data_IF_626019089293
#
_entry.id   IF_626019089293
#
_cell.length_a   1.000
_cell.length_b   1.000
_cell.length_c   1.000
_cell.angle_alpha   90.00
_cell.angle_beta   90.00
_cell.angle_gamma   90.00
#
_symmetry.space_group_name_H-M   'P 1'
#
loop_
_entity.id
_entity.type
_entity.pdbx_description
1 polymer ?
#
# COMPACT_ATOMS: atom_id res chain seq x y z
N UNK A 1 18.19 15.51 -16.67
CA UNK A 1 17.57 14.26 -17.69
C UNK A 1 16.42 14.48 -17.35
N UNK A 2 15.84 13.72 -18.04
CA UNK A 2 14.28 13.68 -18.28
C UNK A 2 13.77 13.37 -16.88
N UNK A 3 12.96 13.36 -16.19
CA UNK A 3 12.30 12.88 -15.07
C UNK A 3 11.17 11.96 -15.33
N UNK A 4 10.61 11.91 -16.33
CA UNK A 4 9.69 10.97 -16.43
C UNK A 4 10.04 10.62 -18.01
N UNK A 5 11.06 9.49 -18.17
CA UNK A 5 11.60 8.97 -19.05
C UNK A 5 10.79 7.84 -19.37
N UNK A 6 10.04 7.84 -20.98
CA UNK A 6 9.55 7.24 -21.81
C UNK A 6 8.51 7.14 -21.30
N UNK A 7 7.45 8.28 -20.99
CA UNK A 7 6.17 8.75 -20.72
C UNK A 7 5.48 8.46 -22.26
N UNK A 8 5.88 9.53 -22.84
CA UNK A 8 5.25 9.21 -24.15
C UNK A 8 5.19 8.06 -25.19
N UNK A 9 6.20 7.27 -24.66
CA UNK A 9 6.03 5.82 -25.51
C UNK A 9 5.47 4.73 -24.99
N UNK A 10 4.85 5.22 -23.77
CA UNK A 10 3.27 3.81 -23.41
C UNK A 10 2.13 4.77 -24.49
N UNK A 11 1.61 3.27 -24.89
CA UNK A 11 0.40 3.38 -25.62
C UNK A 11 -1.12 3.91 -25.09
N UNK A 12 -1.38 5.16 -24.30
CA UNK A 12 -2.00 5.54 -23.66
C UNK A 12 -3.24 5.51 -24.22
N UNK A 13 -3.43 5.69 -25.53
CA UNK A 13 -4.77 5.87 -26.16
C UNK A 13 -5.24 4.33 -26.19
N UNK A 14 -5.01 3.47 -26.31
CA UNK A 14 -4.91 1.69 -26.56
C UNK A 14 -5.18 1.63 -24.91
N UNK A 15 -5.26 2.08 -24.10
CA UNK A 15 -5.43 1.67 -22.69
C UNK A 15 -6.49 2.25 -22.39
N UNK A 16 -7.30 1.55 -21.46
CA UNK A 16 -8.33 1.99 -20.45
C UNK A 16 -8.73 1.71 -18.66
N UNK A 17 -8.90 3.25 -18.71
CA UNK A 17 -9.36 3.33 -17.04
C UNK A 17 -10.81 3.51 -17.00
N UNK A 18 -11.40 3.78 -15.95
CA UNK A 18 -12.58 4.13 -15.59
C UNK A 18 -13.37 4.67 -16.21
N UNK A 19 -13.07 5.40 -16.67
CA UNK A 19 -13.97 6.50 -18.24
C UNK A 19 -13.74 6.09 -19.28
N UNK A 20 -12.81 5.11 -20.18
CA UNK A 20 -13.02 4.76 -20.87
C UNK A 20 -11.33 4.82 -21.19
N UNK A 21 -10.63 5.56 -22.55
CA UNK A 21 -9.63 5.86 -23.54
C UNK A 21 -8.45 6.56 -22.18
N UNK A 22 -6.91 5.82 -21.97
CA UNK A 22 -6.08 6.89 -20.46
C UNK A 22 -5.27 7.98 -21.67
N UNK A 23 -5.91 8.32 -22.33
CA UNK A 23 -5.35 9.09 -23.48
C UNK A 23 -4.84 10.33 -22.08
N UNK A 24 -5.78 10.80 -21.70
CA UNK A 24 -5.23 12.09 -20.63
C UNK A 24 -4.22 12.01 -19.88
N UNK A 25 -4.10 10.34 -19.63
CA UNK A 25 -3.00 9.90 -18.17
C UNK A 25 -1.51 10.68 -18.53
N UNK A 26 -0.99 10.83 -19.18
CA UNK A 26 0.25 11.46 -19.48
C UNK A 26 0.21 13.18 -19.05
N UNK A 27 -0.71 13.49 -19.31
CA UNK A 27 -1.07 15.43 -18.63
C UNK A 27 -0.98 15.40 -17.30
N UNK A 28 -2.17 14.41 -16.68
CA UNK A 28 -2.44 14.25 -15.46
C UNK A 28 -0.70 13.81 -14.52
N UNK A 29 -0.19 13.65 -15.46
CA UNK A 29 1.18 12.29 -14.44
C UNK A 29 2.10 13.59 -14.49
N UNK A 30 2.37 14.42 -15.44
CA UNK A 30 3.03 15.60 -15.73
C UNK A 30 2.55 16.54 -14.51
N UNK A 31 1.66 17.16 -14.80
CA UNK A 31 0.73 18.07 -14.06
C UNK A 31 1.14 17.73 -11.81
N UNK A 32 1.40 16.51 -11.92
CA UNK A 32 1.79 15.96 -10.23
C UNK A 32 2.68 16.60 -10.35
N UNK A 33 3.83 17.24 -11.03
CA UNK A 33 5.27 17.83 -10.83
C UNK A 33 5.08 19.61 -10.57
N UNK A 34 4.06 20.08 -11.12
CA UNK A 34 3.62 21.24 -10.59
C UNK A 34 3.50 21.96 -9.67
N UNK A 35 4.14 23.25 -9.35
CA UNK A 35 4.64 24.34 -8.16
C UNK A 35 3.46 24.89 -7.66
N UNK A 36 2.23 24.48 -8.00
CA UNK A 36 0.80 25.51 -7.88
C UNK A 36 -0.28 23.80 -7.05
N UNK A 37 -0.02 24.44 -6.25
CA UNK A 37 -0.41 22.85 -5.43
C UNK A 37 -2.14 23.08 -5.77
N UNK A 38 -2.85 23.94 -6.15
CA UNK A 38 -4.09 23.71 -6.80
C UNK A 38 -4.23 22.71 -7.91
N UNK A 39 -3.79 23.22 -8.60
CA UNK A 39 -3.16 22.19 -10.17
C UNK A 39 -2.80 20.78 -10.19
N UNK A 40 -1.58 21.01 -8.60
CA UNK A 40 -1.21 19.32 -8.67
C UNK A 40 -2.11 18.59 -8.04
N UNK A 41 -3.08 18.79 -7.03
CA UNK A 41 -3.97 18.24 -6.25
C UNK A 41 -5.09 18.05 -7.19
N UNK A 42 -5.23 18.67 -8.24
CA UNK A 42 -6.41 18.72 -9.35
C UNK A 42 -6.09 16.94 -9.86
N UNK A 43 -4.86 17.35 -10.28
CA UNK A 43 -3.91 16.36 -11.35
C UNK A 43 -3.96 15.26 -10.98
N UNK A 44 -3.77 15.10 -9.36
CA UNK A 44 -3.31 14.17 -8.96
C UNK A 44 -5.12 13.27 -8.43
N UNK A 45 -6.39 13.92 -8.58
CA UNK A 45 -7.41 13.90 -8.33
C UNK A 45 -7.96 13.20 -9.33
N UNK A 46 -8.07 13.40 -10.39
CA UNK A 46 -8.14 13.22 -12.00
C UNK A 46 -7.47 11.72 -11.94
N UNK A 47 -6.16 11.62 -12.16
CA UNK A 47 -5.24 10.51 -11.58
C UNK A 47 -5.91 9.60 -11.28
N UNK A 48 -6.06 9.66 -10.00
CA UNK A 48 -6.58 8.54 -9.56
C UNK A 48 -8.61 8.03 -9.68
N UNK A 49 -9.21 9.32 -10.24
CA UNK A 49 -10.51 8.69 -10.96
C UNK A 49 -9.95 7.85 -12.22
N UNK A 50 -9.27 8.26 -12.92
CA UNK A 50 -8.85 7.21 -14.13
C UNK A 50 -8.71 5.71 -13.75
N UNK A 51 -7.21 6.14 -12.96
CA UNK A 51 -6.45 4.92 -12.74
C UNK A 51 -7.13 3.65 -11.62
N UNK A 52 -7.86 4.15 -10.82
CA UNK A 52 -8.27 3.42 -9.39
C UNK A 52 -9.82 3.80 -8.91
N UNK A 53 -10.70 3.67 -8.99
CA UNK A 53 -12.14 4.37 -8.91
C UNK A 53 -12.66 3.41 -7.94
N UNK A 54 -13.12 3.63 -6.53
CA UNK A 54 -13.80 2.86 -5.77
C UNK A 54 -12.83 1.63 -5.40
N UNK A 55 -11.50 1.82 -5.35
CA UNK A 55 -10.76 0.38 -4.95
C UNK A 55 -10.59 -0.81 -6.10
N UNK A 56 -11.32 -0.45 -7.28
CA UNK A 56 -11.12 -0.98 -8.15
C UNK A 56 -10.00 -0.67 -8.85
N UNK A 57 -9.01 -1.28 -9.38
CA UNK A 57 -8.00 -1.05 -10.43
C UNK A 57 -8.67 -1.75 -12.02
N UNK A 58 -7.78 -0.94 -12.95
CA UNK A 58 -8.43 -0.98 -14.13
C UNK A 58 -7.01 -1.12 -15.25
N UNK A 59 -6.87 -1.44 -16.91
CA UNK A 59 -6.04 -1.93 -17.53
C UNK A 59 -4.84 -0.76 -17.13
N UNK A 60 -5.32 0.42 -17.35
CA UNK A 60 -4.12 1.31 -17.38
C UNK A 60 -3.83 1.65 -15.66
N UNK A 61 -4.16 1.12 -14.73
CA UNK A 61 -3.36 0.88 -13.43
C UNK A 61 -2.15 0.84 -13.32
N UNK A 62 -1.73 -0.61 -14.14
CA UNK A 62 -0.08 -1.08 -13.93
C UNK A 62 0.86 -0.02 -14.88
N UNK A 63 0.07 0.50 -15.98
CA UNK A 63 1.36 1.23 -16.80
C UNK A 63 1.55 2.42 -15.84
N UNK A 64 0.49 3.17 -14.93
CA UNK A 64 1.13 4.58 -14.30
C UNK A 64 2.29 4.38 -12.82
N UNK A 65 2.24 3.01 -12.41
CA UNK A 65 3.05 2.69 -11.36
C UNK A 65 4.64 3.31 -11.60
N UNK A 66 5.57 2.62 -12.37
CA UNK A 66 6.54 3.11 -12.67
C UNK A 66 6.51 4.76 -12.62
N UNK A 67 5.84 5.65 -13.00
CA UNK A 67 5.79 6.95 -13.26
C UNK A 67 5.93 7.46 -11.65
N UNK A 68 4.63 6.97 -10.73
CA UNK A 68 4.18 7.18 -9.56
C UNK A 68 5.69 7.27 -8.99
N UNK A 69 6.23 6.35 -8.83
CA UNK A 69 7.32 6.12 -8.23
C UNK A 69 8.65 6.36 -8.61
N UNK A 70 8.77 7.28 -9.63
CA UNK A 70 9.45 8.02 -9.89
C UNK A 70 9.52 9.83 -9.52
N UNK A 71 8.01 9.74 -9.74
CA UNK A 71 7.70 10.99 -9.22
C UNK A 71 8.05 11.28 -7.08
N UNK A 72 7.80 10.14 -6.62
CA UNK A 72 8.09 10.06 -5.31
C UNK A 72 9.40 10.00 -5.10
N UNK A 73 10.18 9.26 -5.88
CA UNK A 73 11.92 9.29 -5.78
C UNK A 73 12.61 10.38 -5.91
N UNK A 74 11.78 11.70 -6.95
CA UNK A 74 12.29 12.81 -7.51
C UNK A 74 12.31 14.00 -5.81
N UNK A 75 13.21 13.94 -4.85
CA UNK A 75 13.22 15.13 -3.73
C UNK A 75 12.94 16.31 -4.30
N UNK A 76 12.95 16.76 -5.54
CA UNK A 76 12.46 18.08 -6.15
C UNK A 76 10.77 18.27 -6.11
N UNK A 77 9.99 16.94 -6.34
CA UNK A 77 8.70 16.95 -6.30
C UNK A 77 7.71 17.63 -5.11
N UNK A 78 7.16 18.37 -5.30
CA UNK A 78 6.23 18.97 -3.90
C UNK A 78 5.45 18.09 -3.45
N UNK A 79 4.67 17.45 -4.84
CA UNK A 79 3.32 16.21 -4.18
C UNK A 79 3.96 14.56 -3.91
N UNK A 80 5.11 14.36 -3.74
CA UNK A 80 5.82 13.20 -3.03
C UNK A 80 4.92 11.96 -2.21
N UNK A 81 4.27 13.08 -1.11
CA UNK A 81 3.98 12.43 0.33
C UNK A 81 2.52 12.23 -0.33
N UNK A 82 1.79 12.72 -1.53
CA UNK A 82 0.54 12.55 -1.65
C UNK A 82 0.51 11.39 -2.59
N UNK A 83 1.57 11.37 -3.58
CA UNK A 83 1.47 10.21 -4.77
C UNK A 83 1.53 9.56 -3.98
N UNK A 84 2.16 8.94 -2.74
CA UNK A 84 2.55 7.57 -2.28
C UNK A 84 1.43 7.16 -1.52
N UNK A 85 0.17 8.02 -1.50
CA UNK A 85 -1.40 6.93 -1.23
C UNK A 85 -1.95 6.73 -2.87
N UNK A 86 -1.84 7.70 -3.61
CA UNK A 86 -1.82 6.78 -4.62
C UNK A 86 -1.15 5.67 -5.29
N UNK A 87 -0.32 5.84 -4.80
CA UNK A 87 0.81 4.75 -5.44
C UNK A 87 0.24 3.42 -4.81
N UNK A 88 0.14 3.44 -3.25
CA UNK A 88 -0.50 2.34 -2.70
C UNK A 88 -2.23 1.97 -3.00
N UNK A 89 -2.90 2.70 -3.28
CA UNK A 89 -4.28 2.58 -3.87
C UNK A 89 -4.06 1.72 -5.32
N UNK A 90 -2.95 1.98 -6.24
CA UNK A 90 -3.11 1.55 -7.57
C UNK A 90 -2.37 -0.18 -7.56
N UNK A 91 -1.27 0.09 -6.23
CA UNK A 91 -1.04 -1.28 -5.98
C UNK A 91 -1.99 -2.49 -5.24
N UNK A 92 -2.49 -1.84 -4.59
CA UNK A 92 -3.36 -2.69 -3.61
C UNK A 92 -4.70 -2.87 -3.64
N UNK A 93 -5.47 -1.60 -4.42
CA UNK A 93 -6.61 -0.99 -4.04
C UNK A 93 -7.45 -1.30 -2.58
N UNK A 94 -8.85 -1.84 -2.60
CA UNK A 94 -9.68 -1.45 -1.77
C UNK A 94 -8.81 -2.40 -0.34
N UNK A 95 -7.98 -2.94 -1.07
CA UNK A 95 -7.80 -4.54 0.49
C UNK A 95 -6.88 -3.05 2.12
N UNK A 96 -7.01 -3.74 2.89
CA UNK A 96 -6.65 -2.79 4.21
C UNK A 96 -5.92 -3.89 5.15
N UNK A 97 -5.35 -3.69 6.68
CA UNK A 97 -4.55 -4.12 7.57
C UNK A 97 -5.63 -5.74 7.99
N UNK A 98 -6.87 -5.80 7.36
CA UNK A 98 -7.15 -7.17 7.62
C UNK A 98 -7.04 -8.51 6.63
N UNK A 99 -6.72 -7.62 5.75
CA UNK A 99 -5.79 -8.53 4.64
C UNK A 99 -4.38 -9.14 4.60
N UNK A 100 -3.81 -8.93 5.72
CA UNK A 100 -2.87 -9.10 5.91
C UNK A 100 -2.14 -10.47 7.03
N UNK A 101 -1.55 -10.98 6.60
CA UNK A 101 -0.50 -11.22 6.30
C UNK A 101 -1.15 -11.73 4.36
N UNK A 102 -0.60 -10.36 3.84
CA UNK A 102 -1.30 -11.14 2.03
C UNK A 102 -0.30 -12.35 1.23
N UNK A 103 -0.95 -13.19 1.05
CA UNK A 103 -0.09 -14.11 -0.38
C UNK A 103 -1.05 -13.61 -1.58
N UNK A 104 0.27 -13.25 -2.56
CA UNK A 104 -0.21 -12.40 -3.61
C UNK A 104 -0.27 -13.33 -4.33
N UNK A 105 0.17 -15.18 -4.48
CA UNK A 105 0.47 -16.63 -5.02
C UNK A 105 -1.10 -16.48 -5.10
N UNK A 106 -1.24 -16.92 -4.08
CA UNK A 106 -2.96 -17.12 -3.51
C UNK A 106 -3.85 -16.14 -4.41
N UNK A 107 -3.92 -15.06 -3.77
CA UNK A 107 -4.64 -14.03 -4.37
C UNK A 107 -5.18 -13.69 -5.95
N UNK A 108 -3.69 -14.12 -6.86
CA UNK A 108 -4.16 -14.08 -8.12
C UNK A 108 -3.74 -15.33 -8.96
N UNK A 109 -4.07 -16.35 -8.44
CA UNK A 109 -3.97 -17.33 -9.21
C UNK A 109 -5.13 -17.89 -9.68
N UNK A 110 -5.71 -16.39 -10.38
CA UNK A 110 -7.48 -16.78 -11.40
C UNK A 110 -7.10 -17.34 -12.66
N UNK A 111 -7.88 -17.16 -13.40
CA UNK A 111 -7.77 -18.00 -15.10
C UNK A 111 -6.99 -17.04 -15.33
N UNK A 112 -6.26 -17.19 -16.30
CA UNK A 112 -5.57 -16.56 -17.69
C UNK A 112 -6.25 -15.81 -18.66
N UNK A 113 -6.34 -14.63 -18.75
CA UNK A 113 -7.20 -13.91 -20.12
C UNK A 113 -6.05 -13.76 -21.49
N UNK A 114 -6.45 -13.65 -22.27
CA UNK A 114 -5.93 -13.51 -23.26
C UNK A 114 -6.52 -11.61 -23.69
N UNK A 115 -5.78 -12.09 -24.95
CA UNK A 115 -6.11 -10.25 -25.02
C UNK A 115 -7.23 -10.09 -26.09
N UNK A 116 -7.46 -11.19 -26.69
CA UNK A 116 -8.91 -10.99 -27.56
C UNK A 116 -9.94 -11.01 -25.78
N UNK A 117 -9.83 -11.55 -25.26
CA UNK A 117 -11.00 -11.48 -23.94
C UNK A 117 -10.85 -10.30 -23.45
N UNK A 118 -9.90 -9.55 -23.06
CA UNK A 118 -9.43 -8.41 -22.75
C UNK A 118 -9.66 -7.12 -23.38
N UNK A 119 -9.78 -7.13 -24.67
CA UNK A 119 -10.40 -6.22 -26.18
C UNK A 119 -11.86 -6.64 -26.35
N UNK A 120 -12.65 -7.88 -26.01
CA UNK A 120 -14.07 -7.78 -25.72
C UNK A 120 -14.63 -6.95 -24.92
N UNK A 121 -14.01 -7.04 -23.61
CA UNK A 121 -14.68 -6.85 -22.36
C UNK A 121 -14.54 -5.25 -22.66
N UNK A 122 -13.53 -4.65 -22.68
CA UNK A 122 -13.27 -3.67 -23.12
C UNK A 122 -14.32 -2.90 -24.81
N UNK A 123 -14.87 -3.58 -25.16
CA UNK A 123 -15.60 -2.90 -26.01
C UNK A 123 -17.36 -3.43 -26.07
N UNK A 124 -17.71 -4.44 -24.79
CA UNK A 124 -18.85 -4.43 -24.24
C UNK A 124 -18.77 -3.35 -23.13
N UNK A 125 -17.91 -2.58 -22.41
CA UNK A 125 -18.21 -1.66 -21.25
C UNK A 125 -18.06 -0.38 -22.36
N UNK A 126 -17.71 -0.16 -22.57
CA UNK A 126 -17.60 1.25 -23.56
C UNK A 126 -18.26 1.34 -24.69
N UNK A 127 -17.97 0.59 -25.77
CA UNK A 127 -18.33 0.64 -27.34
C UNK A 127 -19.54 0.05 -27.73
N UNK A 128 -20.52 -0.91 -26.58
CA UNK A 128 -21.71 -1.05 -27.05
C UNK A 128 -22.39 -1.49 -26.20
N UNK A 129 -23.86 -0.45 -26.84
CA UNK A 129 -25.00 -0.92 -25.65
C UNK A 129 -25.47 -2.13 -25.29
N UNK A 130 -25.02 -3.36 -25.44
CA UNK A 130 -25.27 -4.80 -25.35
C UNK A 130 -24.96 -4.92 -24.00
N UNK A 131 -26.04 -5.75 -23.32
CA UNK A 131 -25.91 -5.54 -21.92
C UNK A 131 -24.76 -7.43 -21.83
N UNK A 132 -24.46 -7.62 -20.56
CA UNK A 132 -23.40 -8.87 -20.31
C UNK A 132 -24.34 -10.20 -20.30
N UNK A 133 -23.69 -10.85 -21.26
CA UNK A 133 -24.10 -12.40 -21.31
C UNK A 133 -23.43 -13.07 -19.84
N UNK A 134 -23.88 -14.02 -19.28
CA UNK A 134 -23.11 -14.88 -18.77
C UNK A 134 -21.80 -15.08 -18.08
N UNK A 135 -21.54 -15.76 -20.05
CA UNK A 135 -20.06 -16.14 -20.01
C UNK A 135 -19.28 -14.98 -20.14
N UNK A 136 -20.14 -13.78 -20.33
CA UNK A 136 -19.16 -11.87 -20.68
C UNK A 136 -18.75 -11.97 -19.29
N UNK A 137 -19.77 -12.01 -18.61
CA UNK A 137 -19.81 -11.52 -17.13
C UNK A 137 -18.42 -12.31 -16.44
N UNK A 138 -18.37 -13.83 -16.47
CA UNK A 138 -17.09 -14.41 -16.01
C UNK A 138 -15.88 -14.45 -16.87
N UNK A 139 -15.71 -14.31 -17.86
CA UNK A 139 -14.78 -12.98 -18.59
C UNK A 139 -14.50 -11.76 -17.98
N UNK A 140 -15.59 -11.12 -17.91
CA UNK A 140 -15.27 -9.38 -17.26
C UNK A 140 -14.81 -9.75 -15.63
N UNK A 141 -14.74 -10.66 -15.06
CA UNK A 141 -14.36 -10.69 -14.04
C UNK A 141 -13.43 -11.33 -13.65
N UNK A 142 -12.62 -12.15 -14.60
CA UNK A 142 -11.34 -12.73 -14.88
C UNK A 142 -10.64 -11.45 -15.28
N UNK A 143 -10.85 -10.43 -15.98
CA UNK A 143 -10.53 -9.20 -16.86
C UNK A 143 -9.95 -8.52 -15.31
N UNK A 144 -10.93 -8.20 -14.17
CA UNK A 144 -10.75 -7.76 -13.25
C UNK A 144 -9.65 -7.88 -12.41
N UNK A 145 -9.30 -9.31 -12.20
CA UNK A 145 -8.53 -10.22 -11.32
C UNK A 145 -7.54 -9.84 -12.20
N UNK A 146 -7.18 -10.07 -13.31
CA UNK A 146 -6.10 -9.66 -13.92
C UNK A 146 -5.50 -8.46 -14.13
N UNK A 147 -6.20 -7.14 -14.29
CA UNK A 147 -5.81 -6.11 -14.03
C UNK A 147 -5.54 -5.85 -12.45
N UNK A 148 -5.89 -6.58 -11.77
CA UNK A 148 -5.68 -6.61 -10.25
C UNK A 148 -4.26 -6.91 -9.85
N UNK A 149 -4.14 -8.10 -10.68
CA UNK A 149 -2.76 -8.51 -10.28
C UNK A 149 -1.51 -7.89 -11.27
N UNK A 150 -1.83 -7.49 -12.31
CA UNK A 150 -0.84 -6.78 -13.05
C UNK A 150 -0.18 -5.37 -12.50
N UNK A 151 -1.43 -4.61 -11.85
CA UNK A 151 -1.37 -3.52 -10.54
C UNK A 151 -0.46 -3.61 -9.49
N UNK A 152 -0.69 -4.84 -9.10
CA UNK A 152 0.41 -5.72 -7.94
C UNK A 152 1.32 -5.58 -8.30
N UNK A 153 1.78 -6.32 -9.33
CA UNK A 153 3.20 -7.18 -9.82
C UNK A 153 3.85 -5.35 -10.27
N UNK A 154 3.23 -5.22 -10.83
CA UNK A 154 4.16 -3.64 -11.20
C UNK A 154 4.46 -2.78 -10.35
N UNK A 155 3.90 -2.94 -8.82
CA UNK A 155 4.00 -2.03 -7.42
C UNK A 155 5.56 -3.01 -6.89
N UNK A 156 5.41 -4.55 -7.26
CA UNK A 156 5.94 -5.33 -6.20
C UNK A 156 7.46 -5.34 -6.98
N UNK A 157 7.33 -4.79 -8.36
CA UNK A 157 8.83 -4.57 -8.82
C UNK A 157 9.59 -3.49 -8.30
N UNK A 158 9.46 -2.59 -7.66
CA UNK A 158 9.83 -1.68 -7.01
C UNK A 158 10.14 -1.91 -5.35
N UNK A 159 10.32 -3.06 -4.85
CA UNK A 159 10.10 -3.14 -3.18
C UNK A 159 11.54 -2.27 -2.94
N UNK A 160 12.59 -2.55 -4.16
CA UNK A 160 13.98 -2.43 -3.08
C UNK A 160 14.29 -0.45 -3.29
N UNK A 161 13.15 0.09 -4.29
CA UNK A 161 12.73 1.41 -3.93
C UNK A 161 12.22 2.40 -2.98
N UNK A 162 11.50 1.72 -2.02
CA UNK A 162 10.25 1.26 -0.94
C UNK A 162 11.31 1.24 -0.12
N UNK A 163 12.62 0.57 0.12
CA UNK A 163 13.29 0.29 1.11
C UNK A 163 14.48 1.38 1.31
N UNK A 164 14.61 1.98 0.15
CA UNK A 164 15.14 3.77 0.14
C UNK A 164 14.48 4.98 0.80
N UNK A 165 13.57 5.09 0.38
CA UNK A 165 12.49 5.92 1.12
C UNK A 165 12.21 5.75 2.51
N UNK A 166 12.36 4.40 3.15
CA UNK A 166 12.08 4.38 4.76
C UNK A 166 13.99 5.62 5.80
N UNK A 167 14.80 5.84 4.54
CA UNK A 167 15.65 6.32 5.17
C UNK A 167 15.14 7.83 4.80
N UNK A 168 14.56 8.53 4.16
CA UNK A 168 13.87 9.49 3.94
C UNK A 168 12.94 11.07 4.45
N UNK A 169 12.26 11.35 3.62
CA UNK A 169 11.26 12.45 4.02
C UNK A 169 10.12 11.92 5.09
N UNK A 170 10.00 11.70 6.52
CA UNK A 170 9.26 11.21 7.17
C UNK A 170 7.90 10.82 6.52
N UNK A 171 7.01 11.11 5.58
CA UNK A 171 5.46 10.91 5.28
C UNK A 171 5.79 9.87 4.47
N UNK A 172 7.02 10.55 3.67
CA UNK A 172 7.32 9.12 2.28
C UNK A 172 7.61 7.72 3.28
N UNK A 173 8.43 7.71 4.38
CA UNK A 173 8.87 6.65 5.03
C UNK A 173 7.63 6.13 5.33
N UNK A 174 6.83 6.58 6.12
CA UNK A 174 5.59 6.09 6.89
C UNK A 174 4.72 5.27 5.76
N UNK A 175 4.69 5.34 4.58
CA UNK A 175 3.90 5.23 3.96
C UNK A 175 4.54 3.94 3.00
N UNK A 176 6.29 3.88 3.04
CA UNK A 176 7.07 2.97 2.76
C UNK A 176 6.83 1.46 2.99
N UNK A 177 6.66 2.06 4.70
CA UNK A 177 7.06 1.13 5.60
C UNK A 177 5.58 0.20 5.45
N UNK A 178 4.67 0.91 5.56
CA UNK A 178 3.22 0.04 5.29
C UNK A 178 3.52 -0.40 4.22
N UNK A 179 3.74 -0.06 2.96
CA UNK A 179 3.92 -0.96 1.55
C UNK A 179 4.05 -1.94 1.59
N UNK A 180 5.76 -1.84 2.60
CA UNK A 180 6.15 -2.79 2.16
C UNK A 180 5.97 -4.54 3.28
N UNK A 181 4.68 -4.21 4.27
CA UNK A 181 3.93 -4.90 4.42
C UNK A 181 3.16 -6.09 4.03
N UNK A 182 3.22 -5.69 2.56
CA UNK A 182 2.16 -6.28 1.34
C UNK A 182 2.92 -6.80 0.13
N UNK A 183 4.11 -6.79 0.58
CA UNK A 183 5.00 -7.50 -0.17
C UNK A 183 5.78 -8.57 0.41
N UNK A 184 6.15 -10.06 -0.63
CA UNK A 184 6.91 -11.21 0.02
C UNK A 184 7.53 -10.60 0.92
N UNK A 185 8.20 -10.72 2.30
CA UNK A 185 9.21 -10.33 2.85
C UNK A 185 10.75 -11.67 2.31
N UNK A 186 11.68 -10.25 1.93
CA UNK A 186 13.21 -10.96 2.18
C UNK A 186 13.90 -10.06 3.17
N UNK A 187 15.02 -10.65 3.41
CA UNK A 187 16.01 -10.54 4.52
C UNK A 187 16.42 -9.16 4.51
N UNK A 188 16.35 -8.31 3.16
CA UNK A 188 16.76 -7.17 2.84
C UNK A 188 15.56 -5.93 3.12
N UNK A 189 13.99 -6.49 3.45
CA UNK A 189 13.30 -5.94 3.42
C UNK A 189 13.15 -5.78 5.24
N UNK A 190 13.28 -7.40 6.05
CA UNK A 190 13.10 -7.52 7.57
C UNK A 190 14.62 -6.01 7.86
N UNK A 191 15.49 -6.58 7.26
CA UNK A 191 16.89 -5.37 7.83
C UNK A 191 16.81 -3.78 7.64
N UNK A 192 15.79 -3.60 6.74
CA UNK A 192 15.23 -1.92 6.29
C UNK A 192 14.23 -1.53 7.40
N UNK A 193 13.57 -1.94 7.78
CA UNK A 193 12.08 -2.03 8.52
C UNK A 193 12.81 -2.05 9.76
N UNK A 194 13.78 -2.89 10.52
CA UNK A 194 14.45 -2.91 12.17
C UNK A 194 15.33 -2.07 11.65
N UNK A 195 15.62 -1.10 10.87
CA UNK A 195 16.77 -0.19 10.84
C UNK A 195 15.92 1.22 10.64
N UNK A 196 14.74 1.61 10.68
CA UNK A 196 13.96 2.62 10.19
C UNK A 196 13.90 3.49 11.28
N UNK A 197 14.28 4.07 11.67
CA UNK A 197 14.94 4.97 12.87
C UNK A 197 14.59 6.35 12.63
N UNK A 198 14.38 6.97 11.33
CA UNK A 198 13.75 8.29 11.20
C UNK A 198 12.81 9.17 12.79
N UNK A 199 11.63 9.08 11.99
CA UNK A 199 11.00 9.60 13.50
C UNK A 199 10.15 8.50 14.42
N UNK A 200 9.54 9.05 15.05
CA UNK A 200 8.89 8.20 15.47
C UNK A 200 7.30 7.28 14.88
N UNK A 201 6.78 8.31 14.07
CA UNK A 201 5.91 7.68 12.77
C UNK A 201 6.71 6.80 12.02
N UNK A 202 7.30 6.82 11.60
CA UNK A 202 8.14 5.84 10.50
C UNK A 202 8.74 4.86 11.15
N UNK A 203 9.11 4.76 12.28
CA UNK A 203 8.72 3.19 13.86
C UNK A 203 8.37 3.28 13.94
N UNK A 204 7.18 3.85 14.20
CA UNK A 204 5.86 2.72 14.51
C UNK A 204 5.40 2.02 13.35
N UNK A 205 5.46 2.79 12.20
CA UNK A 205 4.73 2.31 11.08
C UNK A 205 5.51 0.64 10.31
N UNK A 206 7.51 1.07 10.48
CA UNK A 206 7.83 -0.18 10.31
C UNK A 206 7.57 -1.08 11.48
N UNK A 207 7.50 -1.07 12.99
CA UNK A 207 7.05 -1.82 13.39
C UNK A 207 5.82 -2.49 13.43
N UNK A 208 4.47 -1.83 13.32
CA UNK A 208 3.71 -2.41 12.18
C UNK A 208 3.54 -4.08 11.13
N UNK A 209 4.63 -3.13 10.03
CA UNK A 209 4.83 -3.86 9.46
C UNK A 209 5.51 -5.00 9.21
N UNK A 210 6.63 -5.58 10.51
CA UNK A 210 7.17 -6.14 11.22
C UNK A 210 5.99 -7.39 12.04
N UNK A 211 4.91 -6.70 12.14
CA UNK A 211 3.77 -7.34 12.68
C UNK A 211 3.55 -8.73 11.55
N UNK A 212 3.01 -7.94 10.71
CA UNK A 212 2.50 -8.55 9.38
C UNK A 212 3.31 -9.65 8.88
N UNK A 213 4.76 -9.63 8.62
CA UNK A 213 5.56 -10.43 7.97
C UNK A 213 5.25 -11.90 8.46
N UNK A 214 5.46 -12.87 7.34
CA UNK A 214 5.34 -14.49 7.35
C UNK A 214 6.11 -15.11 7.86
N UNK A 215 7.49 -14.06 7.96
CA UNK A 215 8.67 -14.89 8.72
C UNK A 215 8.90 -14.32 9.99
N UNK A 216 9.43 -14.97 11.16
CA UNK A 216 9.63 -14.48 12.04
C UNK A 216 10.79 -14.86 13.09
N UNK A 217 11.70 -13.98 12.73
CA UNK A 217 13.58 -13.71 13.15
C UNK A 217 13.34 -13.11 14.49
N UNK A 218 13.87 -13.59 15.82
CA UNK A 218 14.18 -13.54 16.63
C UNK A 218 14.39 -11.63 17.22
N UNK A 219 15.39 -11.19 16.22
CA UNK A 219 15.80 -10.23 16.04
C UNK A 219 14.40 -9.16 16.27
N UNK A 220 13.61 -9.72 15.40
CA UNK A 220 12.36 -9.07 15.69
C UNK A 220 11.48 -8.39 16.82
N UNK A 221 11.46 -9.82 18.03
CA UNK A 221 11.09 -9.98 19.03
C UNK A 221 11.82 -8.91 20.32
N UNK A 222 13.20 -9.56 19.94
CA UNK A 222 14.13 -8.47 20.46
C UNK A 222 14.30 -6.94 20.64
N UNK A 223 14.27 -6.43 19.19
CA UNK A 223 13.91 -5.38 19.13
C UNK A 223 12.58 -4.37 19.58
N UNK A 224 11.59 -5.04 19.66
CA UNK A 224 10.92 -4.69 20.32
C UNK A 224 10.42 -4.68 21.59
N UNK A 225 11.26 -5.42 22.16
CA UNK A 225 10.92 -5.61 23.25
C UNK A 225 12.20 -4.12 24.08
N UNK A 226 13.27 -4.31 23.41
CA UNK A 226 13.86 -2.73 23.61
C UNK A 226 13.03 -1.41 23.43
N UNK A 227 11.89 -0.84 22.42
CA UNK A 227 11.48 -0.17 22.19
C UNK A 227 10.23 -0.18 23.45
N UNK A 228 9.89 -1.09 23.80
CA UNK A 228 8.75 -0.97 25.06
C UNK A 228 9.12 0.00 26.07
N UNK A 229 10.30 0.38 26.07
CA UNK A 229 10.80 1.39 27.08
C UNK A 229 10.94 2.90 26.17
N UNK A 230 10.52 2.95 24.90
CA UNK A 230 10.78 4.82 24.03
C UNK A 230 9.81 5.70 24.61
N UNK A 231 10.49 6.91 24.75
CA UNK A 231 9.95 8.10 25.32
C UNK A 231 8.40 8.16 24.40
N UNK A 232 8.22 7.96 23.21
CA UNK A 232 6.70 8.08 22.42
C UNK A 232 5.91 6.69 22.49
N UNK A 233 5.03 6.74 23.14
CA UNK A 233 3.43 6.21 23.20
C UNK A 233 3.02 5.56 21.94
N UNK A 234 3.04 6.10 21.02
CA UNK A 234 2.65 5.05 19.93
C UNK A 234 3.90 4.07 19.45
N UNK A 235 5.41 4.26 19.46
CA UNK A 235 6.42 3.19 19.76
C UNK A 235 6.31 2.00 20.30
N UNK A 236 5.67 2.67 21.72
CA UNK A 236 5.99 1.29 22.93
C UNK A 236 4.73 0.74 22.17
N UNK A 237 3.25 0.91 22.03
CA UNK A 237 2.28 0.70 21.65
C UNK A 237 2.24 -0.35 20.39
N UNK A 238 2.95 0.47 19.33
CA UNK A 238 2.86 -0.87 18.05
C UNK A 238 4.37 -1.93 18.35
N UNK A 239 5.16 -1.58 18.76
CA UNK A 239 6.21 -2.27 19.67
C UNK A 239 5.41 -3.60 20.57
N UNK A 240 4.39 -3.12 21.25
CA UNK A 240 3.60 -4.34 21.96
C UNK A 240 2.66 -4.92 21.31
N UNK A 241 1.90 -4.11 20.57
CA UNK A 241 1.35 -4.89 19.16
C UNK A 241 1.76 -6.12 18.44
N UNK A 242 2.97 -5.59 18.16
CA UNK A 242 3.87 -6.43 17.26
C UNK A 242 4.45 -7.56 18.05
N UNK A 243 5.01 -7.54 19.36
CA UNK A 243 5.38 -8.86 20.14
C UNK A 243 3.89 -9.47 20.29
N UNK A 244 2.41 -9.23 20.30
CA UNK A 244 1.05 -9.63 20.25
C UNK A 244 0.79 -10.54 19.25
N UNK A 245 1.60 -10.23 17.96
CA UNK A 245 1.11 -10.75 16.97
C UNK A 245 1.99 -11.78 16.79
N UNK A 246 3.70 -11.68 17.58
CA UNK A 246 4.57 -12.75 17.35
C UNK A 246 5.11 -13.72 18.07
N UNK A 247 4.73 -13.85 19.44
CA UNK A 247 4.92 -14.36 20.36
C UNK A 247 3.05 -14.65 21.13
N UNK A 248 1.90 -14.33 20.75
CA UNK A 248 0.66 -14.87 21.55
C UNK A 248 0.83 -14.52 22.94
N UNK A 249 0.59 -16.10 23.24
CA UNK A 249 0.75 -16.26 24.71
C UNK A 249 2.34 -15.83 25.38
N UNK A 250 3.09 -15.98 24.61
CA UNK A 250 4.59 -15.98 25.46
C UNK A 250 4.82 -14.14 25.08
N UNK A 251 3.57 -13.29 25.33
CA UNK A 251 4.34 -11.80 25.41
C UNK A 251 4.31 -11.27 26.56
N UNK A 252 5.70 -10.63 26.75
CA UNK A 252 6.10 -9.80 28.08
C UNK A 252 4.86 -9.39 28.60
N UNK A 253 4.65 -9.29 30.08
CA UNK A 253 4.17 -8.40 31.02
C UNK A 253 4.15 -6.76 30.55
N UNK A 254 5.36 -6.56 30.67
CA UNK A 254 5.69 -5.00 30.02
C UNK A 254 5.06 -4.89 28.57
N UNK A 255 4.39 -5.48 27.94
CA UNK A 255 3.72 -5.53 26.54
C UNK A 255 2.27 -5.68 26.65
N UNK A 256 2.30 -6.49 27.68
CA UNK A 256 0.63 -6.40 27.87
C UNK A 256 0.29 -5.84 28.79
N UNK A 257 0.94 -5.12 29.54
CA UNK A 257 0.64 -3.77 30.59
C UNK A 257 0.44 -2.57 29.51
N UNK A 258 1.44 -1.88 28.62
CA UNK A 258 1.38 -1.43 27.53
C UNK A 258 0.03 -1.28 27.13
N UNK A 259 -1.02 -2.63 26.65
CA UNK A 259 -1.85 -2.88 25.76
C UNK A 259 -3.19 -2.62 26.20
N UNK A 260 -3.17 -3.17 27.77
CA UNK A 260 -4.55 -2.86 28.60
C UNK A 260 -4.40 -1.34 29.01
N UNK A 261 -3.14 -0.49 29.43
CA UNK A 261 -3.54 0.82 29.70
C UNK A 261 -3.80 1.25 28.24
N UNK A 262 -4.18 1.02 27.18
CA UNK A 262 -4.09 1.57 25.84
C UNK A 262 -5.83 1.40 25.72
N UNK A 263 -5.79 -0.36 26.14
CA UNK A 263 -7.56 -0.59 26.29
C UNK A 263 -8.37 0.84 26.58
N UNK A 264 -7.89 1.07 28.13
CA UNK A 264 -8.48 1.18 29.31
C UNK A 264 -8.43 3.20 29.16
N UNK A 265 -7.48 3.63 27.68
CA UNK A 265 -7.72 5.27 27.98
C UNK A 265 -8.33 5.63 26.92
N UNK A 266 -8.97 6.76 27.44
CA UNK A 266 -9.98 7.66 26.93
C UNK A 266 -9.64 7.91 25.83
N UNK A 267 -8.77 8.01 25.55
CA UNK A 267 -8.11 8.48 23.74
C UNK A 267 -6.59 8.14 23.58
N UNK A 268 -6.72 7.66 22.77
CA UNK A 268 -5.08 7.26 21.86
C UNK A 268 -4.64 8.15 20.76
N UNK A 269 -3.43 8.31 21.03
CA UNK A 269 -2.93 9.49 19.18
C UNK A 269 -3.14 8.82 18.19
N UNK A 270 -2.89 9.78 17.54
CA UNK A 270 -2.78 9.35 15.64
C UNK A 270 -1.64 8.22 15.72
N UNK A 271 -2.14 7.29 14.86
CA UNK A 271 -1.78 6.22 14.26
C UNK A 271 -0.92 6.28 13.13
N UNK A 272 0.32 5.85 12.70
CA UNK A 272 1.10 6.26 11.18
C UNK A 272 0.17 6.14 10.21
N UNK A 273 0.90 7.12 9.10
CA UNK A 273 0.21 7.12 7.99
C UNK A 273 0.53 5.52 7.37
N UNK A 274 -1.08 5.81 6.39
CA UNK A 274 -0.92 4.53 5.65
C UNK A 274 -2.14 3.45 6.59
N UNK A 275 -1.87 3.71 8.47
CA UNK A 275 -2.60 1.99 8.69
C UNK A 275 -3.74 3.10 9.42
N UNK A 276 -4.29 3.73 8.81
CA UNK A 276 -5.64 4.51 9.24
C UNK A 276 -6.92 3.72 9.22
N UNK A 277 -7.01 2.78 7.96
CA UNK A 277 -7.96 1.89 7.90
C UNK A 277 -8.76 1.30 9.30
N UNK A 278 -7.61 1.07 10.35
CA UNK A 278 -8.57 0.66 11.69
C UNK A 278 -7.75 1.60 12.44
N UNK A 279 -8.49 2.20 13.53
CA UNK A 279 -8.37 3.14 14.82
C UNK A 279 -7.36 2.21 15.33
N UNK A 280 -6.70 2.99 16.33
CA UNK A 280 -5.24 2.41 17.00
C UNK A 280 -6.03 1.68 18.27
N UNK A 281 -7.42 1.94 18.36
CA UNK A 281 -8.03 0.75 19.64
C UNK A 281 -7.98 -0.54 18.58
N UNK A 282 -8.26 -0.65 17.44
CA UNK A 282 -9.09 -1.99 16.77
C UNK A 282 -7.87 -3.27 16.78
N UNK A 283 -6.26 -2.06 16.81
CA UNK A 283 -5.38 -2.91 17.07
C UNK A 283 -5.18 -3.47 18.06
N UNK A 284 -5.14 -2.69 19.28
CA UNK A 284 -4.60 -3.11 20.64
C UNK A 284 -6.23 -4.67 20.87
N UNK A 285 -6.77 -4.11 20.62
CA UNK A 285 -8.16 -5.15 20.62
C UNK A 285 -8.26 -6.71 20.26
N UNK A 286 -6.87 -6.32 18.47
CA UNK A 286 -6.36 -7.88 18.37
C UNK A 286 -5.14 -8.16 18.77
N UNK A 287 -4.43 -7.34 19.38
CA UNK A 287 -3.74 -8.07 20.20
C UNK A 287 -3.66 -8.69 21.22
N UNK A 288 -5.11 -7.82 22.23
CA UNK A 288 -4.91 -8.64 23.03
C UNK A 288 -5.99 -9.91 22.78
N UNK A 289 -7.24 -9.64 22.12
CA UNK A 289 -7.46 -11.45 21.54
C UNK A 289 -6.49 -12.53 21.09
N UNK A 290 -5.21 -12.24 20.52
CA UNK A 290 -4.38 -13.08 20.19
C UNK A 290 -3.62 -13.81 21.56
N UNK A 291 -3.89 -12.76 22.33
CA UNK A 291 -3.11 -13.16 23.85
C UNK A 291 -4.32 -13.85 25.03
N UNK A 292 -5.72 -13.86 24.42
CA UNK A 292 -6.81 -14.73 24.69
C UNK A 292 -7.33 -13.87 26.02
N UNK A 293 -7.37 -12.77 25.81
CA UNK A 293 -7.96 -11.64 26.80
C UNK A 293 -8.71 -10.67 25.71
N UNK A 294 -9.20 -10.48 24.69
CA UNK A 294 -10.41 -10.52 23.91
C UNK A 294 -11.51 -10.37 24.06
#
# INVERSE_FOLDING_TARGET
>A
MDPLPNLAVVPWASLHGTHGSAESVPEHIAALRSSDPTASAAALSRLWDVVVHQGTRWQVSAHVVRFLVLLIDDPGNPTRAAVTSLLREVGLGARDDRDLPFDPKAAFSGPTVTKQQEDMVIELVYYRDEGFTEDSVDIADACVGKWDADAYWAAAAHVDTYRRWLGGDPLVASHAAELLAWFPPDERTITALLSADGNDAVRASANLALAHLTVSPATIAARMTALLNHDSFVVRLTAAVTLAYRLGQGLPDVALDVLVDAKDAAALPGFPLGWEHRAARGYVALALQRVGLG
#
